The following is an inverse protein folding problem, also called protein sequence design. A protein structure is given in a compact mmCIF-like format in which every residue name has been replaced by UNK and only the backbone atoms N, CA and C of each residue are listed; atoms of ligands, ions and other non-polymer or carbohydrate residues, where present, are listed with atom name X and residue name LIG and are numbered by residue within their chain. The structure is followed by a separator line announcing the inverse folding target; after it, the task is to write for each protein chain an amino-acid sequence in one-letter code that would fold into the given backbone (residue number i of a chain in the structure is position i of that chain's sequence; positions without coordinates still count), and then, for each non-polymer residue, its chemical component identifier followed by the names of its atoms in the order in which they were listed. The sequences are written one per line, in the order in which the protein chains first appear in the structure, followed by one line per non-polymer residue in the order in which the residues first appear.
data_IF_824440508382
#
_entry.id   IF_824440508382
#
_cell.length_a   1.000
_cell.length_b   1.000
_cell.length_c   1.000
_cell.angle_alpha   90.00
_cell.angle_beta   90.00
_cell.angle_gamma   90.00
#
_symmetry.space_group_name_H-M   'P 1'
#
loop_
_entity.id
_entity.type
_entity.pdbx_description
1 polymer ?
#
# COMPACT_ATOMS: atom_id res chain seq x y z
N UNK A 1 -5.02 11.97 -9.49
CA UNK A 1 -4.09 12.81 -10.20
C UNK A 1 -2.81 11.75 -10.95
N UNK A 2 -2.49 11.46 -11.69
CA UNK A 2 -1.53 10.99 -12.23
C UNK A 2 0.32 11.86 -11.99
N UNK A 3 0.51 11.49 -10.95
CA UNK A 3 1.77 12.00 -10.77
C UNK A 3 3.19 11.77 -11.66
N UNK A 4 3.85 12.85 -12.40
CA UNK A 4 4.47 13.13 -13.21
C UNK A 4 5.67 11.49 -12.92
N UNK A 5 5.85 11.08 -14.19
CA UNK A 5 7.11 10.19 -13.47
C UNK A 5 8.63 10.76 -12.83
N UNK A 6 9.34 10.10 -12.21
CA UNK A 6 10.20 10.50 -11.03
C UNK A 6 11.41 9.25 -11.35
N UNK A 7 12.39 9.84 -12.10
CA UNK A 7 13.98 8.74 -11.80
C UNK A 7 15.32 9.69 -11.34
N UNK A 8 16.12 9.26 -12.62
CA UNK A 8 17.50 9.76 -12.29
C UNK A 8 17.76 11.07 -13.32
N UNK A 9 16.30 11.48 -13.86
CA UNK A 9 16.83 12.68 -14.52
C UNK A 9 16.45 14.23 -13.90
N UNK A 10 16.16 13.46 -12.78
CA UNK A 10 16.03 14.32 -11.77
C UNK A 10 16.73 15.12 -11.02
N UNK A 11 17.93 14.00 -11.07
CA UNK A 11 19.93 13.95 -10.50
C UNK A 11 19.57 15.80 -10.45
N UNK A 12 20.68 16.71 -9.77
CA UNK A 12 21.51 18.18 -10.07
C UNK A 12 22.50 17.94 -10.91
N UNK A 13 23.18 18.71 -11.28
CA UNK A 13 23.66 18.93 -12.56
C UNK A 13 25.05 18.50 -11.54
N UNK A 14 25.65 18.79 -10.13
CA UNK A 14 26.69 18.04 -9.88
C UNK A 14 26.24 16.63 -8.89
N UNK A 15 25.87 15.75 -9.88
CA UNK A 15 25.46 14.45 -9.07
C UNK A 15 26.57 13.58 -9.37
N UNK A 16 27.01 13.22 -8.48
CA UNK A 16 27.65 12.06 -8.30
C UNK A 16 27.71 10.69 -9.38
N UNK A 17 29.05 11.17 -10.22
CA UNK A 17 29.17 9.82 -11.30
C UNK A 17 29.62 8.67 -11.09
N UNK A 18 29.41 7.18 -11.11
CA UNK A 18 30.10 5.81 -10.35
C UNK A 18 31.01 5.61 -11.84
N UNK A 19 32.28 5.05 -11.09
CA UNK A 19 33.13 4.31 -11.84
C UNK A 19 33.30 3.23 -11.72
N UNK A 20 33.56 2.28 -13.10
CA UNK A 20 33.66 0.83 -12.83
C UNK A 20 34.59 0.28 -13.70
N UNK A 21 35.95 -0.10 -12.92
CA UNK A 21 36.95 -0.61 -13.11
C UNK A 21 37.68 -1.38 -12.49
N UNK A 22 39.21 -2.05 -12.46
CA UNK A 22 39.87 -2.38 -11.51
C UNK A 22 40.35 -1.31 -10.69
N UNK A 23 40.88 -1.51 -9.86
CA UNK A 23 41.30 -0.61 -8.45
C UNK A 23 42.57 0.82 -8.86
N UNK A 24 43.20 0.16 -10.10
CA UNK A 24 44.39 1.07 -10.82
C UNK A 24 43.34 2.48 -11.39
N UNK A 25 41.89 1.74 -12.05
CA UNK A 25 41.52 2.44 -13.01
C UNK A 25 40.48 3.70 -11.74
N UNK A 26 40.42 3.10 -10.50
CA UNK A 26 39.34 3.51 -9.37
C UNK A 26 40.58 4.64 -8.40
N UNK A 27 41.69 4.85 -8.46
CA UNK A 27 42.70 5.57 -8.55
C UNK A 27 43.01 6.81 -9.07
N UNK A 28 42.98 6.43 -10.82
CA UNK A 28 43.55 7.63 -11.56
C UNK A 28 41.69 8.21 -11.79
N UNK A 29 40.54 7.85 -11.21
CA UNK A 29 39.36 8.61 -11.29
C UNK A 29 39.45 9.25 -9.49
N UNK A 30 40.03 9.26 -8.10
CA UNK A 30 40.37 9.49 -7.13
C UNK A 30 41.23 10.91 -7.52
N UNK A 31 42.03 10.72 -8.43
CA UNK A 31 42.63 11.95 -8.91
C UNK A 31 42.19 12.70 -9.84
N UNK A 32 41.42 12.74 -10.49
CA UNK A 32 40.69 13.53 -11.74
C UNK A 32 39.04 14.07 -11.15
N UNK A 33 38.89 13.77 -9.52
CA UNK A 33 37.99 14.00 -8.51
C UNK A 33 38.42 14.98 -7.76
N UNK A 34 39.55 15.23 -7.98
CA UNK A 34 39.89 16.56 -7.08
C UNK A 34 39.63 17.95 -7.10
N UNK A 35 39.73 18.52 -6.86
CA UNK A 35 39.10 20.16 -7.05
C UNK A 35 39.87 21.20 -6.93
N UNK A 36 40.36 21.99 -8.31
CA UNK A 36 41.03 23.11 -8.12
C UNK A 36 40.00 24.20 -8.63
N UNK A 37 40.28 25.42 -7.76
CA UNK A 37 39.06 26.89 -8.10
C UNK A 37 37.65 26.16 -8.43
N UNK A 38 37.33 25.39 -7.52
CA UNK A 38 35.58 25.18 -7.71
C UNK A 38 35.12 24.11 -9.05
N UNK A 39 36.32 23.52 -9.36
CA UNK A 39 36.46 23.12 -10.75
C UNK A 39 37.09 21.42 -10.43
N UNK A 40 36.48 19.98 -10.94
CA UNK A 40 37.23 19.17 -11.14
C UNK A 40 38.36 19.16 -11.83
N UNK A 41 39.42 18.29 -12.17
CA UNK A 41 40.41 18.07 -12.78
C UNK A 41 39.86 17.60 -13.96
N UNK A 42 38.80 16.65 -14.10
CA UNK A 42 37.97 16.23 -14.78
C UNK A 42 37.14 16.75 -15.70
N UNK A 43 37.13 17.90 -15.05
CA UNK A 43 36.23 19.24 -15.95
C UNK A 43 37.39 20.14 -16.88
N UNK A 44 38.22 20.61 -16.04
CA UNK A 44 39.18 21.22 -16.51
C UNK A 44 39.87 20.01 -17.71
N UNK A 45 39.98 18.77 -17.41
CA UNK A 45 40.67 17.84 -18.92
C UNK A 45 39.73 17.85 -19.61
N UNK A 46 37.95 18.03 -19.80
CA UNK A 46 37.12 17.54 -20.74
C UNK A 46 36.39 19.50 -21.83
N UNK A 47 37.37 21.11 -20.85
CA UNK A 47 37.26 21.63 -21.40
C UNK A 47 38.56 21.76 -22.00
N UNK A 48 39.80 21.42 -21.99
CA UNK A 48 40.66 21.16 -22.93
C UNK A 48 41.79 22.22 -21.71
N UNK A 49 41.52 22.65 -20.69
CA UNK A 49 42.04 23.79 -20.32
C UNK A 49 43.61 23.54 -20.47
N UNK A 50 44.30 25.10 -20.96
CA UNK A 50 45.50 25.02 -21.27
C UNK A 50 46.41 24.72 -20.03
N UNK A 51 45.82 25.81 -18.82
CA UNK A 51 46.86 25.64 -17.74
C UNK A 51 46.48 24.23 -16.95
N UNK A 52 46.08 23.40 -16.97
CA UNK A 52 45.92 21.91 -16.82
C UNK A 52 46.38 20.81 -17.89
N UNK A 53 46.28 21.09 -18.81
CA UNK A 53 47.69 20.88 -19.87
C UNK A 53 49.10 20.83 -19.57
N UNK A 54 49.60 22.54 -19.21
CA UNK A 54 50.85 22.53 -19.22
C UNK A 54 51.23 22.08 -17.65
N UNK A 55 50.65 21.88 -16.77
CA UNK A 55 50.60 21.28 -16.07
C UNK A 55 50.82 19.64 -15.58
N UNK A 56 50.15 19.11 -17.03
CA UNK A 56 50.88 17.29 -16.82
C UNK A 56 52.25 16.70 -17.38
N UNK A 57 52.79 18.20 -18.22
CA UNK A 57 53.97 17.79 -18.66
C UNK A 57 54.47 18.83 -19.37
N UNK A 58 55.89 19.13 -19.10
CA UNK A 58 56.59 20.32 -20.08
C UNK A 58 56.63 19.85 -21.68
N UNK A 59 56.21 18.99 -21.70
CA UNK A 59 56.20 18.82 -23.54
C UNK A 59 54.95 18.71 -23.93
N UNK A 60 54.46 19.29 -25.01
CA UNK A 60 53.43 19.77 -24.97
C UNK A 60 52.46 18.41 -26.58
N UNK A 61 53.26 17.62 -26.61
CA UNK A 61 53.03 16.50 -27.44
C UNK A 61 52.11 15.53 -26.35
N UNK A 62 53.12 15.11 -25.13
CA UNK A 62 52.76 14.25 -24.12
C UNK A 62 51.51 15.11 -23.40
N UNK A 63 51.11 16.28 -23.00
CA UNK A 63 50.47 16.90 -22.13
C UNK A 63 49.31 16.71 -22.58
N UNK A 64 49.13 16.74 -24.38
CA UNK A 64 47.58 17.08 -25.12
C UNK A 64 46.74 15.29 -24.82
N UNK A 65 48.29 14.02 -25.24
CA UNK A 65 48.07 12.98 -24.94
C UNK A 65 47.60 12.37 -23.88
N UNK A 66 47.83 13.19 -22.48
CA UNK A 66 47.35 12.71 -20.92
C UNK A 66 45.78 13.58 -21.12
N UNK A 67 45.96 14.79 -21.01
CA UNK A 67 44.62 15.16 -21.56
C UNK A 67 43.55 14.26 -22.17
N UNK A 68 43.65 13.94 -23.51
CA UNK A 68 42.99 13.73 -24.13
C UNK A 68 42.32 12.18 -23.27
N UNK A 69 43.54 11.30 -22.73
CA UNK A 69 43.09 10.08 -22.14
C UNK A 69 42.08 10.51 -20.85
N UNK A 70 42.89 10.88 -20.12
CA UNK A 70 41.90 11.63 -18.96
C UNK A 70 40.26 11.73 -19.14
N UNK A 71 40.13 13.12 -20.32
CA UNK A 71 38.93 13.24 -20.98
C UNK A 71 38.35 12.29 -21.26
N UNK A 72 38.51 11.02 -21.82
CA UNK A 72 38.17 9.81 -22.57
C UNK A 72 37.98 8.61 -21.86
N UNK A 73 38.24 8.63 -20.65
CA UNK A 73 37.41 8.17 -19.36
C UNK A 73 35.75 7.94 -19.03
N UNK A 74 35.69 9.19 -19.41
CA UNK A 74 33.93 9.33 -19.26
C UNK A 74 33.33 8.73 -20.95
N UNK A 75 33.99 8.31 -21.52
CA UNK A 75 33.12 7.95 -22.67
C UNK A 75 32.92 6.48 -22.72
N UNK A 76 31.75 5.47 -23.39
CA UNK A 76 31.58 4.33 -23.24
C UNK A 76 32.95 3.71 -23.66
N UNK A 77 33.45 2.29 -23.43
CA UNK A 77 34.26 1.78 -24.50
C UNK A 77 33.68 0.80 -25.18
N UNK A 78 34.04 0.45 -26.55
CA UNK A 78 33.71 -0.48 -27.11
C UNK A 78 32.30 -0.18 -28.28
N UNK A 79 31.54 -1.54 -28.20
CA UNK A 79 30.36 -1.70 -28.64
C UNK A 79 29.13 -1.81 -27.89
N UNK A 80 28.07 -1.19 -27.87
CA UNK A 80 27.02 -1.84 -27.00
C UNK A 80 26.93 -3.43 -26.91
N UNK A 81 26.74 -3.78 -25.73
CA UNK A 81 26.99 -5.15 -25.27
C UNK A 81 26.51 -5.23 -24.22
N UNK A 82 25.94 -6.55 -23.98
CA UNK A 82 25.35 -6.92 -22.86
C UNK A 82 25.68 -8.29 -22.33
N UNK A 83 25.55 -8.72 -21.40
CA UNK A 83 26.26 -9.95 -20.89
C UNK A 83 24.62 -11.10 -20.83
N UNK A 84 25.06 -12.61 -20.70
CA UNK A 84 23.84 -13.33 -20.66
C UNK A 84 23.14 -13.47 -19.48
N UNK A 85 24.02 -12.89 -18.33
CA UNK A 85 23.32 -12.65 -17.02
C UNK A 85 22.69 -11.76 -16.49
N UNK A 86 22.68 -10.29 -17.33
CA UNK A 86 22.04 -9.35 -17.44
C UNK A 86 20.60 -9.69 -17.77
N UNK A 87 19.37 -8.85 -16.83
CA UNK A 87 18.08 -8.44 -17.29
C UNK A 87 18.19 -8.08 -18.25
N UNK A 88 17.16 -8.57 -19.62
CA UNK A 88 16.96 -8.09 -20.65
C UNK A 88 14.86 -8.36 -20.45
N UNK A 89 14.19 -7.65 -20.96
CA UNK A 89 12.78 -7.98 -20.77
C UNK A 89 11.90 -7.00 -22.15
N UNK A 90 11.23 -8.57 -23.03
CA UNK A 90 10.60 -8.24 -23.97
C UNK A 90 9.19 -6.85 -23.60
N UNK A 91 9.21 -6.19 -24.11
CA UNK A 91 8.07 -4.87 -24.22
C UNK A 91 7.43 -4.99 -25.12
N UNK A 92 5.95 -4.87 -25.32
CA UNK A 92 5.23 -4.81 -26.42
C UNK A 92 4.70 -3.17 -27.16
N UNK A 93 5.94 -3.15 -28.21
CA UNK A 93 5.53 -1.78 -28.31
C UNK A 93 4.75 -1.50 -29.63
N UNK A 94 4.56 -2.68 -30.35
CA UNK A 94 3.09 -3.00 -31.54
C UNK A 94 1.63 -3.48 -30.66
N UNK A 95 1.34 -3.52 -31.75
CA UNK A 95 -0.31 -4.34 -31.63
C UNK A 95 -0.42 -5.70 -31.31
N UNK A 96 0.47 -6.71 -32.22
CA UNK A 96 0.40 -8.29 -31.86
C UNK A 96 1.11 -8.62 -31.13
N UNK A 97 0.70 -9.21 -29.98
CA UNK A 97 1.62 -10.12 -29.03
C UNK A 97 2.30 -11.59 -29.79
N UNK A 98 1.82 -11.91 -30.91
CA UNK A 98 2.63 -13.10 -31.66
C UNK A 98 3.52 -12.79 -32.48
N UNK A 99 3.42 -11.41 -33.22
CA UNK A 99 4.77 -10.95 -33.73
C UNK A 99 6.21 -10.68 -33.05
N UNK A 100 7.01 -11.37 -33.24
CA UNK A 100 8.09 -11.05 -32.58
C UNK A 100 8.65 -9.61 -32.60
N UNK A 101 8.87 -9.29 -34.14
CA UNK A 101 8.91 -8.08 -34.40
C UNK A 101 7.78 -6.85 -34.06
N UNK A 102 7.06 -6.82 -32.96
CA UNK A 102 6.27 -5.90 -31.93
C UNK A 102 7.04 -6.00 -30.89
N UNK A 103 7.81 -6.59 -30.40
CA UNK A 103 8.48 -6.56 -29.31
C UNK A 103 9.72 -5.50 -29.38
N UNK A 104 10.16 -4.57 -28.42
CA UNK A 104 11.24 -3.98 -27.91
C UNK A 104 12.49 -4.82 -27.12
N UNK A 105 13.33 -5.17 -27.02
CA UNK A 105 14.61 -5.77 -26.22
C UNK A 105 14.83 -4.61 -25.16
N UNK A 106 14.38 -4.48 -23.72
CA UNK A 106 15.04 -3.32 -23.14
C UNK A 106 15.74 -4.11 -22.14
N UNK A 107 17.36 -3.61 -21.94
CA UNK A 107 18.20 -4.31 -21.08
C UNK A 107 18.21 -3.07 -19.97
N UNK A 108 17.73 -2.88 -18.63
CA UNK A 108 17.54 -1.72 -17.57
C UNK A 108 18.83 -2.12 -17.28
N UNK A 109 19.73 -1.01 -17.06
CA UNK A 109 20.65 -0.96 -16.14
C UNK A 109 20.72 -0.10 -14.78
N UNK A 110 20.99 -0.70 -13.91
CA UNK A 110 21.08 -0.02 -12.29
C UNK A 110 21.80 1.17 -12.18
N UNK A 111 20.60 2.09 -12.08
CA UNK A 111 20.99 3.40 -11.77
C UNK A 111 21.59 3.63 -10.44
N UNK A 112 23.26 3.74 -10.40
CA UNK A 112 23.43 3.83 -9.32
C UNK A 112 23.45 5.24 -8.92
N UNK A 113 24.31 6.38 -8.92
CA UNK A 113 23.95 7.63 -9.27
C UNK A 113 22.90 7.80 -8.49
N UNK A 114 21.57 7.74 -9.27
CA UNK A 114 20.50 7.90 -7.99
C UNK A 114 20.24 7.04 -6.88
N UNK A 115 20.58 5.55 -6.86
CA UNK A 115 20.91 5.01 -5.38
C UNK A 115 21.66 5.64 -4.64
N UNK A 116 22.48 6.22 -5.15
CA UNK A 116 23.56 6.58 -3.91
C UNK A 116 23.07 7.97 -3.29
N UNK A 117 22.44 9.31 -4.11
CA UNK A 117 22.07 10.28 -3.66
C UNK A 117 20.69 10.14 -2.59
N UNK A 118 19.69 8.80 -3.08
CA UNK A 118 18.95 8.55 -2.01
C UNK A 118 19.25 7.70 -0.58
N UNK A 119 20.44 6.93 -0.93
CA UNK A 119 21.13 6.94 0.37
C UNK A 119 21.69 7.73 1.37
N UNK A 120 22.40 9.03 0.55
CA UNK A 120 23.04 9.76 1.42
C UNK A 120 21.58 10.64 2.21
N UNK A 121 20.31 10.64 1.44
CA UNK A 121 19.33 11.12 1.90
C UNK A 121 19.00 10.90 2.85
N UNK A 122 18.84 9.67 2.97
CA UNK A 122 18.36 8.62 4.17
C UNK A 122 19.48 8.60 5.10
N UNK A 123 20.56 8.55 5.02
CA UNK A 123 21.16 8.77 5.97
C UNK A 123 21.69 9.88 6.70
N UNK A 124 21.23 10.89 5.69
CA UNK A 124 21.30 12.30 6.34
C UNK A 124 20.06 12.39 7.26
N UNK A 125 18.56 12.27 7.14
CA UNK A 125 17.74 12.14 8.01
C UNK A 125 17.25 11.00 8.94
N UNK A 126 18.53 9.70 8.73
CA UNK A 126 18.32 9.05 10.25
C UNK A 126 19.17 9.44 11.17
N UNK A 127 20.61 9.91 10.79
CA UNK A 127 21.60 9.61 11.51
C UNK A 127 22.18 11.46 11.39
N UNK A 128 21.78 12.35 10.60
CA UNK A 128 22.33 13.48 10.65
C UNK A 128 21.90 14.09 11.88
N UNK A 129 23.16 15.31 12.22
CA UNK A 129 23.24 16.03 13.53
C UNK A 129 21.52 16.13 14.00
N UNK A 130 20.49 17.01 13.21
CA UNK A 130 19.34 18.03 12.99
C UNK A 130 18.13 17.01 13.15
N UNK A 131 18.65 15.64 12.76
CA UNK A 131 17.63 14.80 13.01
C UNK A 131 17.69 14.00 14.61
N UNK A 132 19.02 13.81 14.37
CA UNK A 132 19.29 13.38 15.95
C UNK A 132 18.79 14.78 17.19
N UNK A 133 18.83 15.88 16.68
CA UNK A 133 18.21 16.81 17.85
C UNK A 133 16.94 17.13 18.01
N UNK A 134 16.01 17.06 16.82
CA UNK A 134 14.63 16.65 16.99
C UNK A 134 13.95 15.32 17.12
N UNK A 135 14.87 14.30 17.00
CA UNK A 135 14.49 13.05 18.09
C UNK A 135 14.43 13.41 19.16
N UNK A 136 15.82 13.63 19.71
CA UNK A 136 15.83 14.21 21.27
C UNK A 136 14.39 15.26 21.95
N UNK A 137 14.84 16.14 21.37
CA UNK A 137 13.64 17.13 21.39
C UNK A 137 11.62 16.45 21.82
N UNK A 138 11.28 15.74 20.94
CA UNK A 138 10.33 15.14 20.90
C UNK A 138 10.51 13.92 22.06
N UNK A 139 11.50 13.39 22.27
CA UNK A 139 11.65 12.50 23.64
C UNK A 139 11.55 13.08 24.98
N UNK A 140 11.86 14.56 24.47
CA UNK A 140 11.68 14.80 26.04
C UNK A 140 10.70 15.66 26.15
N UNK A 141 9.91 15.81 25.24
CA UNK A 141 8.90 16.86 24.95
C UNK A 141 9.04 18.25 24.77
N UNK A 142 10.29 18.23 24.10
CA UNK A 142 10.37 20.47 23.89
C UNK A 142 10.22 20.89 22.41
N UNK A 143 9.89 21.94 22.38
CA UNK A 143 9.76 22.27 21.01
C UNK A 143 10.71 21.86 19.97
N UNK A 144 10.80 21.60 19.09
CA UNK A 144 12.09 22.18 18.06
C UNK A 144 11.81 22.68 17.20
N UNK A 145 12.92 23.52 16.31
CA UNK A 145 12.67 24.20 14.93
C UNK A 145 12.85 23.97 13.74
N UNK A 146 13.43 22.53 13.75
CA UNK A 146 13.33 21.31 12.79
C UNK A 146 12.25 20.27 13.29
N UNK A 147 11.69 19.53 12.25
CA UNK A 147 11.28 18.39 12.41
C UNK A 147 12.35 17.24 11.99
N UNK A 148 11.49 15.83 11.96
CA UNK A 148 12.69 14.71 11.53
C UNK A 148 11.97 13.97 10.76
N UNK A 149 12.53 13.12 9.93
CA UNK A 149 11.96 12.01 8.90
C UNK A 149 12.16 10.40 9.30
N UNK A 150 11.24 9.69 9.43
CA UNK A 150 11.17 8.50 9.08
C UNK A 150 11.43 7.53 8.05
N UNK A 151 11.54 6.39 7.94
CA UNK A 151 11.79 5.64 7.04
C UNK A 151 11.26 4.27 7.32
N UNK A 152 9.55 3.97 7.60
CA UNK A 152 9.17 2.25 8.13
C UNK A 152 9.57 1.49 6.92
N UNK A 153 9.76 0.26 7.69
CA UNK A 153 9.74 -0.74 6.74
C UNK A 153 11.13 -0.90 5.94
N UNK A 154 12.16 0.00 5.91
CA UNK A 154 13.33 0.17 4.98
C UNK A 154 13.85 -0.89 4.95
N UNK A 155 14.26 -1.70 3.67
CA UNK A 155 14.96 -3.23 3.49
C UNK A 155 16.69 -2.80 3.01
N UNK A 156 17.49 -3.18 3.72
CA UNK A 156 18.66 -3.13 2.90
C UNK A 156 19.24 -4.46 2.12
N UNK A 157 19.56 -4.01 1.00
CA UNK A 157 20.18 -5.30 -0.25
C UNK A 157 21.17 -4.71 0.09
N UNK A 158 22.20 -5.97 0.19
CA UNK A 158 23.49 -5.92 0.49
C UNK A 158 23.96 -6.37 -1.67
N UNK A 159 25.04 -5.36 -1.96
CA UNK A 159 25.53 -5.69 -3.69
C UNK A 159 27.52 -6.04 -3.35
N UNK A 160 27.43 -7.25 -3.81
CA UNK A 160 29.43 -7.37 -3.85
C UNK A 160 29.39 -8.47 -2.06
N UNK A 161 28.49 -8.74 -1.62
CA UNK A 161 28.94 -10.06 -0.87
C UNK A 161 30.26 -9.34 0.23
N UNK A 162 31.04 -10.11 0.44
CA UNK A 162 32.22 -9.72 1.19
C UNK A 162 33.34 -8.80 0.36
N UNK A 163 33.42 -8.53 -0.42
CA UNK A 163 33.84 -7.91 -1.49
C UNK A 163 33.00 -6.20 -2.39
N UNK A 164 32.53 -5.32 -1.75
CA UNK A 164 31.99 -4.61 -2.33
C UNK A 164 32.12 -3.60 -3.37
N UNK A 165 33.45 -3.58 -3.43
CA UNK A 165 34.67 -3.11 -3.92
C UNK A 165 34.59 -3.04 -5.30
N UNK A 166 34.64 -4.43 -6.08
CA UNK A 166 34.40 -5.05 -6.82
C UNK A 166 33.35 -4.81 -8.02
N UNK A 167 31.92 -4.22 -7.44
CA UNK A 167 31.47 -3.78 -7.82
C UNK A 167 30.95 -2.59 -8.74
N UNK A 168 31.67 -1.68 -7.87
CA UNK A 168 31.55 0.10 -8.52
C UNK A 168 31.98 1.17 -7.25
N UNK A 169 32.42 1.99 -7.52
CA UNK A 169 32.83 3.25 -6.72
C UNK A 169 32.13 3.85 -5.32
N UNK A 170 30.78 3.97 -6.17
CA UNK A 170 29.90 4.44 -5.39
C UNK A 170 29.03 3.43 -4.03
N UNK A 171 28.80 1.95 -4.68
CA UNK A 171 28.98 1.19 -4.31
C UNK A 171 29.68 0.57 -3.28
N UNK A 172 30.65 1.02 -3.25
CA UNK A 172 32.00 1.09 -2.34
C UNK A 172 31.70 2.07 -0.86
N UNK A 173 31.50 3.16 -1.56
CA UNK A 173 31.13 4.52 -0.22
C UNK A 173 29.45 3.78 0.67
N UNK A 174 29.12 3.12 0.06
CA UNK A 174 27.59 2.94 0.56
C UNK A 174 27.93 1.42 1.38
N UNK A 175 29.15 0.26 1.63
CA UNK A 175 29.51 -0.42 2.33
C UNK A 175 28.75 -1.54 1.38
N UNK A 176 28.29 -1.43 0.34
CA UNK A 176 27.67 -2.56 -0.26
C UNK A 176 25.61 -2.30 -0.09
N UNK A 177 25.42 -1.54 0.66
CA UNK A 177 24.63 -1.08 0.96
C UNK A 177 23.64 -0.42 -0.13
N UNK A 178 22.50 -1.06 -0.29
CA UNK A 178 21.10 -0.56 -0.99
C UNK A 178 19.80 -0.60 -0.51
N UNK A 179 19.22 0.69 0.20
CA UNK A 179 18.22 0.47 0.82
C UNK A 179 17.02 0.80 -0.33
N UNK A 180 16.06 -0.06 0.20
CA UNK A 180 14.82 -0.27 -0.61
C UNK A 180 13.63 0.02 0.25
N UNK A 181 13.26 1.34 -0.40
CA UNK A 181 11.92 1.72 -0.11
C UNK A 181 10.36 1.20 0.23
N UNK A 182 9.74 0.95 0.70
CA UNK A 182 8.85 0.22 1.03
C UNK A 182 7.57 -0.09 0.32
N UNK A 183 7.16 -0.44 -0.52
CA UNK A 183 6.11 -0.50 -1.72
C UNK A 183 5.31 -1.61 -1.65
N UNK A 184 5.13 -1.89 -0.42
CA UNK A 184 4.10 -2.90 0.24
C UNK A 184 2.34 -2.64 0.37
N UNK A 185 1.22 -3.31 -0.16
CA UNK A 185 0.25 -3.17 -0.57
C UNK A 185 -0.15 -3.07 1.26
N UNK A 186 -1.33 -2.26 1.49
CA UNK A 186 -2.05 -2.51 2.62
C UNK A 186 -2.67 -3.36 3.20
N UNK A 187 -1.79 -3.78 4.36
CA UNK A 187 -2.16 -5.37 4.95
C UNK A 187 -3.28 -4.88 5.40
N UNK A 188 -4.62 -4.95 5.08
CA UNK A 188 -5.74 -5.30 5.87
C UNK A 188 -5.84 -6.06 6.99
N UNK A 189 -5.98 -5.22 8.27
CA UNK A 189 -5.75 -6.01 9.56
C UNK A 189 -7.47 -6.73 9.74
N UNK A 190 -8.10 -7.40 9.21
CA UNK A 190 -9.29 -8.05 9.45
C UNK A 190 -9.10 -9.01 10.40
N UNK A 191 -9.18 -8.34 11.68
CA UNK A 191 -9.01 -9.20 12.89
C UNK A 191 -10.07 -10.30 12.58
N UNK A 192 -9.19 -11.48 12.53
CA UNK A 192 -10.31 -12.72 12.34
C UNK A 192 -11.40 -13.06 12.97
N UNK A 193 -12.13 -13.25 12.16
CA UNK A 193 -13.92 -13.49 12.62
C UNK A 193 -13.72 -14.50 13.60
N UNK A 194 -14.33 -14.54 14.52
CA UNK A 194 -14.37 -15.23 15.88
C UNK A 194 -15.88 -15.57 15.73
N UNK A 195 -16.00 -17.03 15.61
CA UNK A 195 -17.31 -17.46 15.80
C UNK A 195 -17.77 -17.02 17.25
N UNK A 196 -19.57 -16.38 16.91
CA UNK A 196 -20.22 -15.96 17.82
C UNK A 196 -20.64 -16.54 19.19
N UNK A 197 -20.08 -17.19 20.00
CA UNK A 197 -20.03 -18.29 21.02
C UNK A 197 -20.06 -17.41 21.89
N UNK A 198 -21.01 -18.29 22.79
CA UNK A 198 -21.46 -17.65 24.01
C UNK A 198 -22.76 -16.36 24.00
N UNK A 199 -23.53 -15.94 23.11
CA UNK A 199 -24.32 -15.13 22.93
C UNK A 199 -25.64 -15.72 21.95
N UNK A 200 -26.20 -15.07 23.15
CA UNK A 200 -27.86 -15.59 22.45
C UNK A 200 -28.60 -14.77 21.07
N UNK A 201 -28.17 -14.05 20.76
CA UNK A 201 -28.02 -12.86 19.90
C UNK A 201 -27.31 -12.26 18.65
N UNK A 202 -27.13 -12.95 17.34
CA UNK A 202 -25.73 -12.04 16.78
C UNK A 202 -25.64 -10.52 16.28
N UNK A 203 -27.36 -9.90 16.83
CA UNK A 203 -27.44 -8.83 16.35
C UNK A 203 -27.08 -7.48 16.89
N UNK A 204 -26.63 -7.77 18.61
CA UNK A 204 -26.03 -7.61 19.56
C UNK A 204 -24.40 -7.17 18.97
N UNK A 205 -24.12 -8.31 18.26
CA UNK A 205 -22.27 -7.68 17.67
C UNK A 205 -23.16 -6.98 16.46
N UNK A 206 -24.38 -7.12 15.12
CA UNK A 206 -23.88 -6.30 14.53
C UNK A 206 -24.17 -4.75 15.19
N UNK A 207 -24.70 -4.28 16.02
CA UNK A 207 -25.03 -3.49 16.44
C UNK A 207 -24.26 -2.94 17.04
N UNK A 208 -22.82 -3.32 17.18
CA UNK A 208 -21.27 -2.58 17.91
C UNK A 208 -20.89 -2.02 16.70
N UNK A 209 -20.57 -2.78 15.57
CA UNK A 209 -19.80 -1.91 14.19
C UNK A 209 -20.46 -0.30 14.16
N UNK A 210 -19.03 -0.10 13.57
CA UNK A 210 -19.35 1.29 14.12
C UNK A 210 -20.10 1.97 12.82
N UNK A 211 -20.03 1.29 12.07
CA UNK A 211 -21.03 1.80 10.47
C UNK A 211 -22.59 1.81 10.74
N UNK A 212 -22.74 0.29 11.08
CA UNK A 212 -24.10 -0.11 11.69
C UNK A 212 -24.61 1.17 13.03
N UNK A 213 -23.95 1.58 14.26
CA UNK A 213 -23.67 2.75 15.04
C UNK A 213 -24.08 4.18 14.33
N UNK A 214 -23.16 4.19 13.80
CA UNK A 214 -23.55 5.43 12.39
C UNK A 214 -25.07 5.63 11.72
N UNK A 215 -25.15 4.76 11.08
CA UNK A 215 -26.31 4.77 10.33
C UNK A 215 -27.80 4.14 11.23
N UNK A 216 -28.37 3.60 11.92
CA UNK A 216 -29.06 3.54 13.28
C UNK A 216 -28.97 5.35 14.17
N UNK A 217 -27.78 5.79 14.46
CA UNK A 217 -28.07 7.56 14.89
C UNK A 217 -28.08 8.15 14.09
N UNK A 218 -27.92 7.55 13.22
CA UNK A 218 -28.35 9.19 11.53
C UNK A 218 -30.07 8.96 11.31
N UNK A 219 -29.84 7.54 11.32
CA UNK A 219 -31.77 7.48 10.96
C UNK A 219 -32.62 7.94 12.01
N UNK A 220 -32.02 7.64 13.46
CA UNK A 220 -32.93 8.11 14.63
C UNK A 220 -32.58 9.88 14.88
N UNK A 221 -31.59 9.88 14.55
CA UNK A 221 -31.53 11.71 14.41
C UNK A 221 -31.85 12.64 12.79
N UNK A 222 -32.07 12.02 12.39
CA UNK A 222 -33.10 12.47 10.75
C UNK A 222 -34.70 12.20 11.32
N UNK A 223 -35.27 11.17 12.15
CA UNK A 223 -36.36 10.94 12.00
C UNK A 223 -37.24 11.80 13.60
N UNK A 224 -35.81 11.88 14.47
CA UNK A 224 -36.37 13.16 15.29
C UNK A 224 -36.48 14.61 15.38
N UNK A 225 -36.25 14.78 14.20
CA UNK A 225 -36.27 16.20 13.33
C UNK A 225 -37.65 16.39 12.92
N UNK A 226 -38.41 15.31 12.82
CA UNK A 226 -40.10 15.43 12.81
C UNK A 226 -39.88 15.84 11.02
N UNK A 227 -39.63 15.23 10.06
CA UNK A 227 -39.30 15.02 8.64
C UNK A 227 -40.71 15.34 7.88
N UNK A 228 -41.09 16.43 6.87
CA UNK A 228 -41.88 16.31 6.44
C UNK A 228 -42.39 15.46 5.62
N UNK A 229 -43.98 15.04 5.27
CA UNK A 229 -44.45 13.28 4.65
C UNK A 229 -44.35 13.32 3.02
N UNK A 230 -43.21 13.40 2.80
CA UNK A 230 -42.60 13.31 1.21
C UNK A 230 -41.83 12.66 0.81
N UNK A 231 -41.82 12.56 -0.52
CA UNK A 231 -40.95 11.45 -1.15
C UNK A 231 -39.75 11.73 -0.86
N UNK A 232 -39.19 12.75 -0.78
CA UNK A 232 -37.60 13.23 -0.13
C UNK A 232 -37.54 12.39 1.00
N UNK A 233 -37.80 12.64 2.18
CA UNK A 233 -37.90 11.99 3.62
C UNK A 233 -37.77 10.63 3.51
N UNK A 234 -39.21 10.22 2.42
CA UNK A 234 -39.24 8.27 2.24
C UNK A 234 -38.07 7.67 1.20
N UNK A 235 -37.33 8.36 0.58
CA UNK A 235 -36.05 7.77 -0.02
C UNK A 235 -34.62 7.89 0.50
N UNK A 236 -34.89 8.96 1.86
CA UNK A 236 -33.67 9.12 2.78
C UNK A 236 -34.15 8.18 3.97
N UNK A 237 -34.72 8.01 4.41
CA UNK A 237 -35.19 6.35 5.13
C UNK A 237 -35.04 5.36 4.21
N UNK A 238 -35.34 5.47 3.15
CA UNK A 238 -34.81 4.18 2.30
C UNK A 238 -33.93 3.91 2.37
N UNK A 239 -32.70 4.87 2.06
CA UNK A 239 -30.89 4.86 1.95
C UNK A 239 -30.41 4.56 3.00
N UNK A 240 -31.01 4.56 4.42
CA UNK A 240 -30.55 4.50 5.70
C UNK A 240 -30.92 2.58 5.64
N UNK A 241 -32.28 2.40 5.80
CA UNK A 241 -32.35 0.80 5.48
C UNK A 241 -31.57 0.02 4.93
N UNK A 242 -31.28 0.42 3.54
CA UNK A 242 -30.41 -0.16 2.57
C UNK A 242 -29.26 -0.44 2.63
N UNK A 243 -28.17 0.66 3.39
CA UNK A 243 -26.97 0.66 4.10
C UNK A 243 -26.99 -0.27 4.78
N UNK A 244 -27.87 -0.60 5.99
CA UNK A 244 -28.33 -0.82 7.62
C UNK A 244 -28.31 -2.85 6.75
N UNK A 245 -29.14 -3.14 5.71
CA UNK A 245 -28.83 -4.36 5.26
C UNK A 245 -28.16 -4.66 4.35
N UNK A 246 -27.13 -3.52 3.70
CA UNK A 246 -25.81 -3.73 3.14
C UNK A 246 -25.12 -4.34 3.67
N UNK A 247 -24.95 -3.58 5.17
CA UNK A 247 -24.14 -4.01 5.96
C UNK A 247 -24.40 -5.28 7.06
N UNK A 248 -25.51 -5.42 6.80
CA UNK A 248 -25.98 -7.31 7.27
C UNK A 248 -25.70 -8.36 6.60
N UNK A 249 -25.99 -8.20 4.99
CA UNK A 249 -24.82 -8.59 4.37
C UNK A 249 -24.08 -9.25 4.07
N UNK A 250 -23.16 -8.09 4.27
CA UNK A 250 -21.46 -8.20 4.66
C UNK A 250 -21.25 -8.51 5.90
N UNK A 251 -21.93 -8.06 7.43
CA UNK A 251 -22.07 -9.03 8.49
C UNK A 251 -21.91 -10.44 8.33
N UNK A 252 -22.74 -11.50 7.58
CA UNK A 252 -23.02 -12.70 7.40
C UNK A 252 -22.13 -13.37 6.70
N UNK A 253 -21.81 -12.81 5.51
CA UNK A 253 -20.63 -13.17 4.68
C UNK A 253 -19.45 -13.31 5.30
N UNK A 254 -19.07 -12.60 6.41
CA UNK A 254 -17.90 -12.29 7.29
C UNK A 254 -17.54 -13.71 8.64
N UNK A 255 -18.80 -14.56 8.20
CA UNK A 255 -18.99 -15.66 9.32
C UNK A 255 -19.06 -17.07 8.30
N UNK A 256 -19.23 -16.89 6.97
CA UNK A 256 -19.17 -18.10 6.15
C UNK A 256 -17.82 -18.29 5.49
N UNK A 257 -16.87 -17.48 5.69
CA UNK A 257 -15.15 -18.04 5.75
C UNK A 257 -14.50 -18.80 7.32
N UNK A 258 -15.72 -18.75 8.40
CA UNK A 258 -15.23 -19.44 9.46
C UNK A 258 -15.07 -21.06 8.67
N UNK A 259 -14.70 -22.21 9.93
CA UNK A 259 -14.82 -23.60 9.57
C UNK A 259 -15.76 -23.97 9.48
N UNK A 260 -16.75 -24.89 8.46
CA UNK A 260 -17.57 -25.34 8.89
C UNK A 260 -18.34 -25.74 9.89
N UNK A 261 -19.42 -25.99 10.22
CA UNK A 261 -19.64 -26.86 11.88
C UNK A 261 -19.73 -26.03 13.10
N UNK A 262 -19.08 -24.43 12.95
CA UNK A 262 -18.68 -23.96 14.31
C UNK A 262 -19.91 -23.53 15.26
N UNK A 263 -21.48 -23.88 14.14
CA UNK A 263 -22.38 -23.54 15.42
C UNK A 263 -22.88 -24.83 15.99
N UNK A 264 -22.22 -25.95 15.75
CA UNK A 264 -22.27 -27.33 16.34
C UNK A 264 -21.42 -27.04 17.82
N UNK A 265 -20.97 -26.42 17.87
CA UNK A 265 -20.09 -26.15 19.64
C UNK A 265 -21.23 -26.12 20.34
N UNK A 266 -21.16 -26.83 21.23
CA UNK A 266 -21.71 -26.42 23.16
C UNK A 266 -21.31 -25.00 23.31
N UNK A 267 -20.52 -24.41 22.72
CA UNK A 267 -20.25 -22.85 23.75
C UNK A 267 -21.36 -22.03 22.59
N UNK A 268 -22.15 -22.15 21.26
CA UNK A 268 -23.23 -21.90 21.10
C UNK A 268 -24.56 -21.53 21.23
N UNK A 269 -25.00 -20.87 21.42
CA UNK A 269 -26.17 -20.09 22.16
C UNK A 269 -27.33 -19.75 20.86
N UNK A 270 -26.89 -19.19 20.05
CA UNK A 270 -27.57 -18.75 18.96
C UNK A 270 -29.11 -19.60 18.66
N UNK A 271 -29.79 -18.82 18.45
CA UNK A 271 -31.56 -19.80 17.80
C UNK A 271 -30.72 -20.46 16.32
N UNK A 272 -31.67 -21.62 16.41
CA UNK A 272 -31.23 -22.31 15.64
C UNK A 272 -31.10 -21.81 13.67
N UNK A 273 -32.46 -20.75 13.68
CA UNK A 273 -32.13 -19.76 12.67
C UNK A 273 -30.99 -18.66 12.23
N UNK A 274 -30.98 -18.52 13.57
CA UNK A 274 -29.21 -17.61 13.46
C UNK A 274 -27.66 -18.65 12.59
N UNK A 275 -28.30 -19.96 13.51
CA UNK A 275 -26.97 -20.78 13.10
C UNK A 275 -27.53 -21.51 11.73
N UNK A 276 -28.38 -21.40 10.94
CA UNK A 276 -28.84 -21.82 9.23
C UNK A 276 -28.07 -20.80 8.42
N UNK A 277 -28.10 -19.38 9.08
CA UNK A 277 -28.04 -18.27 8.35
C UNK A 277 -26.78 -17.75 8.26
N UNK A 278 -25.65 -18.13 9.56
CA UNK A 278 -24.25 -17.58 9.43
C UNK A 278 -23.38 -18.83 9.58
N UNK A 279 -24.02 -20.14 9.71
CA UNK A 279 -22.89 -21.46 9.43
C UNK A 279 -23.58 -22.23 8.05
N UNK A 280 -23.67 -21.92 6.22
CA UNK A 280 -23.86 -22.45 5.73
C UNK A 280 -23.41 -23.80 5.17
N UNK A 281 -22.11 -23.89 5.45
CA UNK A 281 -21.84 -25.10 5.12
C UNK A 281 -22.14 -26.41 6.13
N UNK A 282 -22.27 -25.61 7.27
CA UNK A 282 -22.13 -27.24 8.29
C UNK A 282 -23.23 -28.43 7.98
N UNK A 283 -24.15 -27.74 6.46
CA UNK A 283 -25.26 -29.13 6.13
C UNK A 283 -23.96 -29.77 5.16
N UNK A 284 -23.06 -29.29 4.92
CA UNK A 284 -21.95 -30.47 4.36
C UNK A 284 -21.54 -31.42 5.12
N UNK A 285 -22.03 -31.25 6.58
CA UNK A 285 -21.54 -32.61 7.22
C UNK A 285 -22.92 -33.42 7.87
N UNK A 286 -23.80 -32.39 8.02
CA UNK A 286 -24.89 -32.37 8.60
C UNK A 286 -26.10 -32.35 7.87
N UNK A 287 -26.64 -33.78 7.13
CA UNK A 287 -27.77 -33.93 6.22
C UNK A 287 -28.87 -33.27 6.72
N UNK A 288 -29.40 -33.49 8.34
CA UNK A 288 -30.69 -32.83 8.80
C UNK A 288 -30.34 -31.12 8.38
N UNK A 289 -29.40 -30.45 8.67
CA UNK A 289 -29.54 -29.52 9.18
C UNK A 289 -28.93 -28.68 7.94
N UNK A 290 -28.76 -29.14 6.44
CA UNK A 290 -29.19 -29.08 5.41
C UNK A 290 -30.41 -28.84 4.44
N UNK A 291 -31.28 -30.06 5.48
CA UNK A 291 -32.71 -30.23 4.81
C UNK A 291 -33.44 -29.09 5.51
N UNK A 292 -32.93 -28.72 6.91
CA UNK A 292 -33.60 -27.57 7.69
C UNK A 292 -33.10 -26.01 6.99
N UNK A 293 -32.20 -26.01 6.56
CA UNK A 293 -31.72 -24.66 5.73
C UNK A 293 -32.13 -24.83 4.69
N UNK A 294 -32.19 -25.54 3.41
CA UNK A 294 -33.51 -25.53 2.14
C UNK A 294 -34.65 -25.47 2.73
N UNK A 295 -35.32 -25.75 3.11
CA UNK A 295 -36.93 -26.29 3.46
C UNK A 295 -37.68 -25.20 4.98
N UNK A 296 -36.49 -24.84 5.69
CA UNK A 296 -36.64 -24.03 6.81
C UNK A 296 -37.18 -22.84 6.54
N UNK A 297 -38.24 -22.01 6.95
CA UNK A 297 -38.15 -20.62 7.40
C UNK A 297 -37.92 -19.83 7.84
N UNK A 298 -35.88 -20.09 8.27
CA UNK A 298 -35.60 -19.08 8.89
C UNK A 298 -34.67 -18.06 8.04
N UNK A 299 -35.59 -17.45 7.02
CA UNK A 299 -34.81 -16.41 6.20
C UNK A 299 -36.18 -15.04 7.03
N UNK A 300 -37.09 -15.71 7.33
CA UNK A 300 -38.02 -15.27 7.72
C UNK A 300 -38.10 -14.93 9.08
N UNK A 301 -37.99 -15.90 10.17
CA UNK A 301 -37.32 -15.71 11.58
C UNK A 301 -35.94 -15.32 11.71
N UNK A 302 -35.15 -14.92 10.57
CA UNK A 302 -34.08 -13.63 10.64
C UNK A 302 -34.08 -12.06 10.62
N UNK A 303 -35.47 -11.77 9.35
CA UNK A 303 -35.81 -10.80 8.93
C UNK A 303 -36.70 -10.18 10.39
N UNK A 304 -37.41 -10.88 10.94
CA UNK A 304 -38.45 -10.69 12.29
C UNK A 304 -37.42 -10.96 13.71
N UNK A 305 -36.33 -11.25 13.48
CA UNK A 305 -35.54 -10.97 14.65
C UNK A 305 -34.68 -9.83 14.66
N UNK A 306 -33.89 -9.22 13.27
CA UNK A 306 -33.44 -7.91 12.62
C UNK A 306 -34.25 -7.06 13.01
N UNK A 307 -35.93 -6.66 12.61
CA UNK A 307 -36.95 -5.77 12.75
C UNK A 307 -37.05 -5.56 14.27
N UNK A 308 -37.17 -6.72 14.98
CA UNK A 308 -37.41 -6.51 16.43
C UNK A 308 -36.30 -6.01 17.22
N UNK A 309 -35.12 -6.39 16.40
CA UNK A 309 -33.47 -5.54 17.44
C UNK A 309 -33.68 -4.15 16.54
N UNK A 310 -34.02 -3.58 15.28
CA UNK A 310 -33.84 -2.44 14.86
C UNK A 310 -34.93 -1.59 15.57
N UNK A 311 -36.39 -1.95 15.70
CA UNK A 311 -37.32 -1.23 16.46
C UNK A 311 -36.65 -0.88 17.76
N UNK A 312 -35.98 -2.23 18.65
CA UNK A 312 -35.27 -1.57 20.05
C UNK A 312 -34.45 -0.48 19.93
N UNK A 313 -33.51 -0.64 18.57
CA UNK A 313 -32.43 0.52 18.83
C UNK A 313 -33.43 1.88 18.81
N UNK A 314 -34.56 2.06 17.78
CA UNK A 314 -35.03 3.27 17.88
C UNK A 314 -36.15 3.35 18.90
N UNK A 315 -36.93 2.84 19.24
CA UNK A 315 -37.17 2.91 20.46
C UNK A 315 -37.25 3.21 21.85
N UNK A 316 -35.71 3.89 21.72
CA UNK A 316 -34.93 5.17 22.62
C UNK A 316 -35.29 6.20 22.09
N UNK A 317 -36.16 6.90 21.51
CA UNK A 317 -36.48 7.55 20.47
C UNK A 317 -37.96 7.73 20.84
N UNK A 318 -38.92 9.19 21.80
CA UNK A 318 -39.76 9.21 21.66
C UNK A 318 -40.63 9.33 20.22
N UNK A 319 -40.72 8.42 19.20
CA UNK A 319 -41.57 8.83 18.20
C UNK A 319 -42.93 8.23 18.41
N UNK A 320 -44.18 9.12 17.47
CA UNK A 320 -45.37 8.62 18.45
C UNK A 320 -46.11 6.98 17.08
N UNK A 321 -46.83 6.62 18.34
CA UNK A 321 -47.17 5.23 17.40
C UNK A 321 -47.51 5.32 16.44
N UNK A 322 -48.34 5.65 15.73
CA UNK A 322 -48.51 6.12 14.37
C UNK A 322 -47.51 6.22 13.02
N UNK A 323 -46.48 7.07 13.31
CA UNK A 323 -45.03 6.82 12.33
C UNK A 323 -44.35 5.58 12.61
N UNK A 324 -44.77 5.18 13.70
CA UNK A 324 -44.10 3.66 14.54
C UNK A 324 -44.72 2.57 13.58
N UNK A 325 -45.96 2.63 13.23
CA UNK A 325 -46.93 1.39 12.16
C UNK A 325 -46.01 1.84 10.42
N UNK A 326 -46.11 2.93 10.34
CA UNK A 326 -46.11 3.16 8.78
C UNK A 326 -44.78 2.54 8.87
N UNK A 327 -43.73 3.41 9.53
CA UNK A 327 -42.17 2.58 9.16
C UNK A 327 -42.42 0.88 9.84
N UNK A 328 -42.49 0.42 10.42
CA UNK A 328 -42.67 -0.97 10.59
C UNK A 328 -43.39 -1.53 9.74
N UNK A 329 -43.91 -0.52 8.57
CA UNK A 329 -45.02 -1.52 7.55
C UNK A 329 -43.69 -1.43 6.53
N UNK A 330 -43.11 0.12 5.82
CA UNK A 330 -42.05 -0.22 5.46
C UNK A 330 -41.02 -0.99 5.35
N UNK A 331 -40.29 -1.10 6.78
CA UNK A 331 -40.10 -2.83 7.37
C UNK A 331 -39.91 -3.38 6.59
N UNK A 332 -41.38 -3.33 6.86
CA UNK A 332 -41.73 -4.99 6.59
C UNK A 332 -41.44 -4.90 4.87
N UNK A 333 -41.23 -4.23 3.93
CA UNK A 333 -41.80 -4.43 2.29
C UNK A 333 -39.86 -4.43 2.16
N UNK A 334 -39.05 -3.69 2.42
CA UNK A 334 -37.73 -3.69 2.43
C UNK A 334 -37.34 -5.18 3.44
N UNK A 335 -37.61 -5.60 4.14
CA UNK A 335 -37.39 -6.99 4.92
C UNK A 335 -37.90 -8.41 3.55
N UNK A 336 -38.66 -7.68 2.72
CA UNK A 336 -38.77 -8.93 2.16
C UNK A 336 -37.78 -9.14 1.08
N UNK A 337 -37.23 -8.13 0.40
CA UNK A 337 -36.35 -8.12 -0.25
C UNK A 337 -35.26 -8.71 0.59
N UNK A 338 -35.00 -8.18 1.72
CA UNK A 338 -33.53 -9.33 2.51
C UNK A 338 -34.22 -10.58 2.59
N UNK A 339 -35.65 -11.23 2.44
CA UNK A 339 -35.78 -12.58 2.67
C UNK A 339 -35.49 -13.53 1.48
N UNK A 340 -35.74 -12.64 0.53
CA UNK A 340 -35.29 -13.08 -1.08
C UNK A 340 -33.44 -13.41 -1.55
N UNK A 341 -32.90 -12.46 -0.51
CA UNK A 341 -31.58 -12.53 -0.57
C UNK A 341 -30.94 -13.34 0.45
N UNK A 342 -31.14 -13.23 1.08
CA UNK A 342 -30.45 -14.32 2.38
C UNK A 342 -29.89 -15.53 2.08
N UNK A 343 -31.20 -16.59 1.23
CA UNK A 343 -31.13 -18.05 0.67
C UNK A 343 -29.39 -17.89 -0.26
N UNK A 344 -29.27 -17.02 -0.61
CA UNK A 344 -28.32 -16.80 -1.60
C UNK A 344 -26.66 -16.21 -1.36
N UNK A 345 -26.82 -15.31 0.00
CA UNK A 345 -25.99 -14.68 0.88
C UNK A 345 -25.21 -16.04 1.36
#
# INVERSE_FOLDING_TARGET
MTRAPTGSHLLPEDFSGDVVGDAAALDIYKFLRLQHADRSLLELALEEDAAFSDALSDNPGQAAEWANAFAGITQPKGIEASHTQAKQLYWLAGDDPTDDGDFHLLAPLYATSLAHQIFQRINTDRFGDAAKTARQARRDNKPAESGYRDYPNLAAQKLGGTKPQNISQLNSERGGNNYLLASLPPKWKSQGVKAPLYTESVFERFGRRREVRWLVQGLAQFLLTHPPENRHTRNRVDGYFDALIDELVLFSSEFHGLSPGWSADSACRLPLEQQLWLDPWRGEEEADFANQREQGEWPERIREAFARWLNRQLNRLSVGDNEHREWAARLKRKLDTLQEELPHV
#
